data_IF_286096821343
#
_entry.id   IF_286096821343
#
_cell.length_a   1.000
_cell.length_b   1.000
_cell.length_c   1.000
_cell.angle_alpha   90.00
_cell.angle_beta   90.00
_cell.angle_gamma   90.00
#
_symmetry.space_group_name_H-M   'P 1'
#
loop_
_entity.id
_entity.type
_entity.pdbx_description
1 polymer ?
#
# COMPACT_ATOMS: atom_id res chain seq x y z
N UNK A 1 7.23 10.46 -21.69
CA UNK A 1 6.48 9.51 -21.05
C UNK A 1 7.01 8.75 -20.04
N UNK A 2 8.40 8.96 -19.17
CA UNK A 2 8.61 8.79 -18.05
C UNK A 2 7.71 9.02 -16.84
N UNK A 3 6.85 10.40 -16.82
CA UNK A 3 5.90 10.97 -15.65
C UNK A 3 4.79 10.17 -16.20
N UNK A 4 4.36 10.00 -17.51
CA UNK A 4 3.53 8.91 -17.18
C UNK A 4 3.42 7.83 -16.66
N UNK A 5 4.28 7.14 -16.92
CA UNK A 5 3.95 5.83 -15.53
C UNK A 5 4.80 6.23 -14.43
N UNK A 6 5.00 7.16 -13.61
CA UNK A 6 5.11 7.41 -12.23
C UNK A 6 3.36 7.80 -11.98
N UNK A 7 2.71 8.35 -12.44
CA UNK A 7 1.17 8.66 -12.49
C UNK A 7 0.55 7.58 -13.20
N UNK A 8 0.42 7.21 -13.73
CA UNK A 8 0.01 5.50 -13.85
C UNK A 8 -0.02 4.08 -12.81
N UNK A 9 1.44 3.93 -12.51
CA UNK A 9 1.41 3.57 -10.94
C UNK A 9 1.09 4.26 -9.97
N UNK A 10 0.92 5.31 -9.36
CA UNK A 10 0.16 5.79 -8.35
C UNK A 10 -0.95 5.89 -8.51
N UNK A 11 -2.00 6.37 -9.85
CA UNK A 11 -3.37 6.21 -9.93
C UNK A 11 -3.72 4.66 -9.38
N UNK A 12 -3.64 3.65 -10.00
CA UNK A 12 -3.91 2.67 -9.91
C UNK A 12 -4.11 2.41 -8.17
N UNK A 13 -3.01 2.50 -6.98
CA UNK A 13 -3.27 2.39 -5.61
C UNK A 13 -4.32 3.22 -5.08
N UNK A 14 -4.76 4.70 -5.57
CA UNK A 14 -5.29 5.59 -5.02
C UNK A 14 -7.17 5.22 -5.77
N UNK A 15 -7.57 4.17 -6.63
CA UNK A 15 -8.64 3.76 -7.34
C UNK A 15 -8.47 2.48 -6.25
N UNK A 16 -8.11 1.53 -5.76
CA UNK A 16 -7.97 0.45 -5.10
C UNK A 16 -8.88 1.38 -3.76
N UNK A 17 -7.80 1.81 -2.78
CA UNK A 17 -8.29 2.58 -1.73
C UNK A 17 -9.96 3.15 -1.86
N UNK A 18 -10.27 4.02 -2.81
CA UNK A 18 -11.20 4.36 -3.27
C UNK A 18 -12.21 3.53 -3.27
N UNK A 19 -12.35 2.35 -4.01
CA UNK A 19 -12.86 1.09 -4.38
C UNK A 19 -13.26 0.13 -2.79
N UNK A 20 -12.30 0.15 -1.75
CA UNK A 20 -12.42 -0.53 -0.86
C UNK A 20 -13.30 0.95 0.20
N UNK A 21 -12.81 2.25 0.64
CA UNK A 21 -13.88 2.74 1.33
C UNK A 21 -15.16 2.71 0.81
N UNK A 22 -15.54 2.30 -0.67
CA UNK A 22 -17.28 2.45 -0.90
C UNK A 22 -17.69 1.45 -0.79
N UNK A 23 -17.25 0.27 -0.84
CA UNK A 23 -17.55 -1.31 -0.41
C UNK A 23 -18.64 -1.55 0.74
N UNK A 24 -18.21 -1.28 1.69
CA UNK A 24 -19.48 -1.24 2.52
C UNK A 24 -20.67 -0.93 2.36
N UNK A 25 -20.87 0.66 2.05
CA UNK A 25 -21.95 1.21 1.75
C UNK A 25 -22.91 0.29 0.41
N UNK A 26 -21.66 -0.11 -0.91
CA UNK A 26 -22.50 -1.15 -1.26
C UNK A 26 -22.72 -2.78 -1.34
N UNK A 27 -22.49 -2.79 -0.23
CA UNK A 27 -23.21 -4.33 -0.11
C UNK A 27 -21.99 -5.25 -0.71
N UNK A 28 -20.84 -4.67 -0.80
CA UNK A 28 -19.08 -5.44 -1.47
C UNK A 28 -18.42 -6.25 0.27
N UNK A 29 -19.39 -6.45 1.19
CA UNK A 29 -18.61 -6.58 2.36
C UNK A 29 -19.01 -7.48 3.05
N UNK A 30 -19.16 -8.06 4.18
CA UNK A 30 -19.92 -9.21 5.03
C UNK A 30 -21.41 -8.91 4.47
N UNK A 31 -22.46 -10.19 4.75
CA UNK A 31 -23.24 -10.14 3.48
C UNK A 31 -24.56 -10.14 4.68
N UNK A 32 -24.26 -9.96 6.10
CA UNK A 32 -24.87 -9.59 7.09
C UNK A 32 -24.20 -9.13 8.82
N UNK A 33 -24.87 -8.40 9.48
CA UNK A 33 -24.30 -8.67 11.15
C UNK A 33 -23.79 -10.02 11.48
N UNK A 34 -22.83 -10.32 12.62
CA UNK A 34 -22.42 -11.41 13.08
C UNK A 34 -23.50 -11.97 13.89
N UNK A 35 -23.97 -13.37 13.45
CA UNK A 35 -24.90 -14.18 13.93
C UNK A 35 -24.53 -14.93 15.49
N UNK A 36 -23.34 -14.67 16.04
CA UNK A 36 -22.85 -15.32 17.01
C UNK A 36 -21.59 -14.59 17.84
N UNK A 37 -21.47 -14.89 18.84
CA UNK A 37 -20.75 -14.43 19.60
C UNK A 37 -18.98 -14.43 18.89
N UNK A 38 -18.71 -15.38 18.14
CA UNK A 38 -17.69 -16.13 17.75
C UNK A 38 -17.40 -15.08 16.30
N UNK A 39 -18.74 -15.03 15.56
CA UNK A 39 -19.12 -14.40 14.34
C UNK A 39 -18.33 -12.79 14.67
N UNK A 40 -18.86 -12.40 15.92
CA UNK A 40 -18.36 -11.23 16.21
C UNK A 40 -16.75 -10.56 16.15
N UNK A 41 -16.12 -11.78 16.79
CA UNK A 41 -14.97 -11.65 17.09
C UNK A 41 -14.15 -11.92 15.43
N UNK A 42 -14.38 -12.72 14.57
CA UNK A 42 -13.67 -13.14 13.51
C UNK A 42 -13.95 -11.64 12.51
N UNK A 43 -15.07 -11.27 12.65
CA UNK A 43 -15.61 -9.78 12.43
C UNK A 43 -14.51 -8.71 12.92
N UNK A 44 -13.99 -8.93 13.73
CA UNK A 44 -13.09 -8.15 14.85
C UNK A 44 -12.19 -7.92 13.88
N UNK A 45 -11.25 -9.04 14.22
CA UNK A 45 -10.42 -9.96 13.75
C UNK A 45 -9.35 -9.50 12.31
N UNK A 46 -10.37 -9.62 11.12
CA UNK A 46 -10.44 -9.14 9.73
C UNK A 46 -10.54 -8.14 9.50
N UNK A 47 -11.39 -7.13 10.60
CA UNK A 47 -10.87 -5.56 10.68
C UNK A 47 -9.49 -4.96 10.91
N UNK A 48 -9.21 -5.61 11.97
CA UNK A 48 -8.03 -5.83 12.48
C UNK A 48 -7.12 -5.87 11.27
N UNK A 49 -6.98 -6.82 10.88
CA UNK A 49 -5.97 -7.16 10.03
C UNK A 49 -5.78 -6.79 8.99
N UNK A 50 -6.99 -6.20 8.33
CA UNK A 50 -7.18 -5.46 7.01
C UNK A 50 -6.70 -3.76 7.44
N UNK A 51 -6.88 -3.16 8.55
CA UNK A 51 -6.65 -1.94 8.83
C UNK A 51 -4.42 -1.97 9.11
N UNK A 52 -4.08 -3.13 9.42
CA UNK A 52 -3.02 -3.37 9.43
C UNK A 52 -2.25 -3.63 8.04
N UNK A 53 -3.01 -4.46 7.30
CA UNK A 53 -2.41 -4.30 5.75
C UNK A 53 -2.20 -3.20 5.06
N UNK A 54 -3.54 -2.21 5.39
CA UNK A 54 -3.92 -1.04 4.71
C UNK A 54 -2.81 -0.26 5.30
N UNK A 55 -2.45 -0.30 6.13
CA UNK A 55 -1.18 0.70 6.86
C UNK A 55 0.25 0.72 5.49
N UNK A 56 0.49 -1.20 5.75
CA UNK A 56 1.49 -1.31 4.97
C UNK A 56 1.41 -1.06 3.43
N UNK A 57 0.25 -1.00 2.64
CA UNK A 57 0.01 -0.81 1.68
C UNK A 57 0.24 0.77 1.04
N UNK A 58 -0.15 1.48 1.78
CA UNK A 58 -0.38 3.02 1.79
C UNK A 58 0.91 2.88 1.87
N UNK A 59 2.15 2.70 2.79
CA UNK A 59 3.56 3.33 3.20
C UNK A 59 4.47 2.60 2.33
N UNK A 60 3.69 1.23 1.63
CA UNK A 60 4.99 1.14 0.15
C UNK A 60 4.35 1.85 -0.99
N UNK A 61 3.24 1.97 -1.60
CA UNK A 61 3.17 2.98 -2.17
C UNK A 61 2.99 4.14 -2.51
N UNK A 62 3.30 5.03 -0.95
CA UNK A 62 4.09 6.28 -0.88
C UNK A 62 5.61 5.85 -1.69
N UNK A 63 6.10 5.10 -0.93
CA UNK A 63 7.39 4.59 -1.30
C UNK A 63 7.89 4.45 -2.85
N UNK A 64 6.69 3.90 -3.21
CA UNK A 64 7.06 3.29 -4.89
C UNK A 64 6.92 4.66 -5.80
N UNK A 65 5.85 5.29 -5.65
CA UNK A 65 5.50 7.09 -5.83
C UNK A 65 6.68 7.59 -5.71
N UNK A 66 7.65 7.64 -4.64
CA UNK A 66 8.13 8.39 -4.57
C UNK A 66 9.78 8.25 -5.02
N UNK A 67 9.86 7.07 -5.60
CA UNK A 67 11.14 6.58 -6.13
C UNK A 67 11.10 6.85 -7.74
N UNK A 68 9.63 6.16 -8.16
CA UNK A 68 9.19 6.19 -9.27
C UNK A 68 8.79 8.14 -9.83
N UNK A 69 8.62 8.59 -9.21
CA UNK A 69 8.51 10.50 -9.58
C UNK A 69 10.35 10.79 -9.46
N UNK A 70 10.60 10.48 -8.89
CA UNK A 70 12.16 10.88 -8.48
C UNK A 70 12.98 10.11 -9.66
N UNK A 71 12.64 9.07 -10.04
CA UNK A 71 13.66 8.64 -11.14
C UNK A 71 13.11 9.36 -12.81
N UNK A 72 11.42 9.82 -12.55
CA UNK A 72 10.94 10.31 -13.85
C UNK A 72 11.56 11.52 -13.70
N UNK A 73 12.04 12.47 -12.89
CA UNK A 73 12.36 14.00 -13.08
C UNK A 73 13.78 14.25 -12.88
N UNK A 74 14.50 12.61 -12.90
CA UNK A 74 15.94 13.05 -12.79
C UNK A 74 16.55 13.69 -14.03
N UNK A 75 17.64 13.75 -14.18
CA UNK A 75 18.08 14.65 -15.54
C UNK A 75 18.64 13.17 -15.50
N UNK A 76 18.86 12.83 -17.51
CA UNK A 76 18.99 11.82 -18.12
C UNK A 76 20.82 11.76 -17.76
N UNK A 77 21.12 12.85 -18.16
CA UNK A 77 22.81 13.06 -18.10
C UNK A 77 23.59 12.58 -17.18
N UNK A 78 22.77 12.40 -15.73
CA UNK A 78 22.98 12.06 -14.22
C UNK A 78 22.96 10.64 -13.71
N UNK A 79 23.87 9.74 -13.77
CA UNK A 79 24.60 8.40 -13.59
C UNK A 79 23.48 7.71 -12.34
N UNK A 80 23.55 6.91 -12.68
CA UNK A 80 22.91 5.79 -11.49
C UNK A 80 24.04 6.02 -9.93
N UNK A 81 23.35 6.22 -8.79
CA UNK A 81 24.26 6.11 -8.03
C UNK A 81 24.25 4.36 -7.60
N UNK A 82 25.76 4.24 -7.19
CA UNK A 82 25.76 2.77 -6.65
C UNK A 82 25.60 2.61 -5.23
N UNK A 83 24.87 1.40 -4.38
CA UNK A 83 24.93 1.56 -3.06
C UNK A 83 24.48 -0.20 -3.16
N UNK A 84 25.44 -0.07 -1.86
CA UNK A 84 26.05 -1.89 -1.38
C UNK A 84 24.88 -2.60 -0.95
N UNK A 85 23.76 -1.61 -0.54
CA UNK A 85 23.06 -2.16 0.45
C UNK A 85 23.14 -1.25 2.03
N UNK A 86 22.51 -1.43 2.76
CA UNK A 86 22.07 -0.54 3.96
C UNK A 86 21.96 -1.63 5.50
N UNK A 87 22.81 -2.44 5.87
CA UNK A 87 22.62 -3.30 6.75
C UNK A 87 21.64 -2.79 8.22
N UNK A 88 21.22 -1.86 8.07
CA UNK A 88 20.49 -0.65 9.13
C UNK A 88 18.74 -1.05 8.70
N UNK A 89 18.73 -0.80 7.10
CA UNK A 89 17.47 -0.74 6.68
C UNK A 89 17.14 -1.89 6.77
N UNK A 90 18.12 -2.58 6.12
CA UNK A 90 17.98 -4.44 6.39
C UNK A 90 17.36 -5.02 7.88
N UNK A 91 18.19 -4.80 8.65
CA UNK A 91 17.42 -4.93 10.11
C UNK A 91 16.03 -4.73 10.01
N UNK A 92 15.81 -3.58 10.09
CA UNK A 92 14.74 -2.79 10.44
C UNK A 92 13.44 -3.30 9.71
N UNK A 93 13.57 -4.00 8.05
CA UNK A 93 12.51 -4.53 7.42
C UNK A 93 12.22 -5.92 7.56
N UNK A 94 13.32 -6.40 8.42
CA UNK A 94 13.59 -7.97 8.31
C UNK A 94 12.68 -8.38 10.24
N UNK A 95 12.82 -6.90 11.32
CA UNK A 95 12.02 -7.00 12.28
C UNK A 95 11.00 -6.97 12.66
N UNK A 96 10.31 -5.68 11.73
CA UNK A 96 9.45 -5.49 11.43
C UNK A 96 7.83 -6.03 11.02
N UNK A 97 8.27 -6.68 9.98
CA UNK A 97 6.94 -7.55 9.86
C UNK A 97 6.89 -8.76 10.74
#
# INVERSE_FOLDING_TARGET
MKKFWALFFIFWPIVALYVCWIAPENNWWFPSDPMSTVGREIDGLFYLILVVVTVTFIGTQIGMGYVLWKGATKDPATPAGFSHGSHKLEVIWTVVP
#
